data_IF_147473108821
#
_entry.id   IF_147473108821
#
_cell.length_a   1.000
_cell.length_b   1.000
_cell.length_c   1.000
_cell.angle_alpha   90.00
_cell.angle_beta   90.00
_cell.angle_gamma   90.00
#
_symmetry.space_group_name_H-M   'P 1'
#
loop_
_entity.id
_entity.type
_entity.pdbx_description
1 polymer ?
#
# COMPACT_ATOMS: atom_id res chain seq x y z
N UNK A 1 -8.59 14.25 10.38
CA UNK A 1 -7.40 14.19 9.25
C UNK A 1 -7.63 13.97 7.91
N UNK A 2 -7.83 14.53 6.88
CA UNK A 2 -8.69 13.68 5.67
C UNK A 2 -7.83 12.73 4.83
N UNK A 3 -8.13 12.21 4.00
CA UNK A 3 -7.39 10.53 3.46
C UNK A 3 -5.63 11.31 3.20
N UNK A 4 -6.00 12.37 2.52
CA UNK A 4 -4.46 12.68 1.71
C UNK A 4 -3.60 12.82 2.94
N UNK A 5 -4.20 13.76 4.03
CA UNK A 5 -3.30 13.29 5.41
C UNK A 5 -2.82 12.06 5.78
N UNK A 6 -3.78 11.10 6.04
CA UNK A 6 -3.60 9.91 6.34
C UNK A 6 -2.26 9.36 5.59
N UNK A 7 -2.25 9.27 3.99
CA UNK A 7 -1.66 8.93 2.98
C UNK A 7 0.01 9.72 2.90
N UNK A 8 -0.23 10.51 3.56
CA UNK A 8 1.14 11.36 3.36
C UNK A 8 1.79 10.79 4.77
N UNK A 9 1.56 11.01 5.94
CA UNK A 9 1.95 10.34 7.26
C UNK A 9 2.48 8.63 7.05
N UNK A 10 2.01 8.16 6.44
CA UNK A 10 2.14 6.73 6.09
C UNK A 10 2.75 6.74 5.35
N UNK A 11 2.77 7.72 4.48
CA UNK A 11 4.37 7.76 3.31
C UNK A 11 5.42 8.06 4.14
N UNK A 12 5.80 9.04 4.85
CA UNK A 12 6.71 9.45 5.10
C UNK A 12 7.29 8.66 6.10
N UNK A 13 6.24 8.33 7.44
CA UNK A 13 6.84 6.95 8.38
C UNK A 13 7.74 6.00 7.61
N UNK A 14 7.14 4.95 6.60
CA UNK A 14 8.12 4.59 5.66
C UNK A 14 9.12 4.80 5.38
N UNK A 15 9.09 6.39 5.10
CA UNK A 15 10.78 6.67 4.28
C UNK A 15 11.44 6.79 5.60
N UNK A 16 11.14 7.13 6.94
CA UNK A 16 11.79 7.48 8.05
C UNK A 16 12.45 6.05 8.44
N UNK A 17 11.31 4.78 8.31
CA UNK A 17 11.62 3.59 9.31
C UNK A 17 11.29 2.46 8.30
N UNK A 18 11.93 1.31 8.36
CA UNK A 18 11.82 0.04 7.68
C UNK A 18 10.41 -0.88 8.21
N UNK A 19 9.43 -0.68 7.32
CA UNK A 19 7.85 -1.18 7.57
C UNK A 19 8.05 -2.52 7.16
N UNK A 20 6.78 -3.28 7.54
CA UNK A 20 6.18 -4.38 6.65
C UNK A 20 4.32 -3.88 7.35
N UNK A 21 3.88 -3.76 5.73
CA UNK A 21 2.44 -2.89 5.73
C UNK A 21 1.69 -4.65 5.26
N UNK A 22 1.16 -5.22 6.04
CA UNK A 22 -0.27 -5.65 6.05
C UNK A 22 -1.95 -5.05 5.03
N UNK A 23 -1.94 -5.48 3.69
CA UNK A 23 -3.06 -4.64 3.63
C UNK A 23 -4.09 -6.32 3.47
N UNK A 24 -4.92 -6.16 4.48
CA UNK A 24 -6.03 -7.46 3.99
C UNK A 24 -7.77 -7.56 3.17
N UNK A 25 -7.39 -8.41 2.42
CA UNK A 25 -8.64 -8.59 1.89
C UNK A 25 -8.91 -7.46 0.95
N UNK A 26 -7.88 -7.00 0.09
CA UNK A 26 -8.36 -6.49 -1.07
C UNK A 26 -9.12 -6.77 -2.32
N UNK A 27 -10.03 -6.31 -2.66
CA UNK A 27 -11.29 -7.11 -3.70
C UNK A 27 -11.11 -6.31 -5.06
N UNK A 28 -10.41 -5.14 -5.51
CA UNK A 28 -10.64 -4.66 -6.81
C UNK A 28 -9.48 -3.79 -7.18
N UNK A 29 -9.04 -3.85 -8.74
CA UNK A 29 -7.63 -3.52 -8.59
C UNK A 29 -7.63 -1.72 -8.48
N UNK A 30 -8.44 -0.99 -8.61
CA UNK A 30 -9.13 -0.17 -8.53
C UNK A 30 -9.10 0.75 -7.06
N UNK A 31 -9.20 -0.04 -6.19
CA UNK A 31 -8.90 0.21 -4.52
C UNK A 31 -6.86 0.07 -4.51
N UNK A 32 -6.71 -0.69 -5.22
CA UNK A 32 -5.47 -1.12 -5.15
C UNK A 32 -4.71 0.60 -5.29
N UNK A 33 -5.12 1.26 -6.58
CA UNK A 33 -4.73 2.13 -7.60
C UNK A 33 -4.81 3.44 -6.24
N UNK A 34 -6.05 3.36 -5.31
CA UNK A 34 -5.90 4.55 -4.43
C UNK A 34 -5.49 4.65 -3.48
N UNK A 35 -5.01 3.39 -3.28
CA UNK A 35 -3.83 3.16 -1.72
C UNK A 35 -2.46 3.17 -2.03
N UNK A 36 -2.27 3.01 -3.22
CA UNK A 36 -0.69 2.38 -3.48
C UNK A 36 0.31 3.63 -3.42
N UNK A 37 -0.19 5.49 -4.06
CA UNK A 37 0.29 6.75 -3.43
C UNK A 37 0.96 7.01 -2.15
N UNK A 38 0.18 6.34 -1.14
CA UNK A 38 0.71 5.97 0.27
C UNK A 38 1.63 5.22 0.95
N UNK A 39 2.47 4.43 -0.72
CA UNK A 39 3.50 3.44 -0.27
C UNK A 39 4.68 3.71 -0.92
N UNK A 40 5.66 4.26 -0.43
CA UNK A 40 7.45 4.44 -1.09
C UNK A 40 7.79 3.05 -1.78
N UNK A 41 7.26 2.16 -2.10
CA UNK A 41 7.96 0.79 -2.52
C UNK A 41 8.92 0.90 -3.01
N UNK A 42 9.85 2.02 -3.92
CA UNK A 42 10.91 1.79 -4.67
C UNK A 42 11.95 2.61 -4.28
N UNK A 43 11.69 3.54 -3.22
CA UNK A 43 12.27 4.82 -2.08
C UNK A 43 12.73 3.53 -1.07
N UNK A 44 12.60 2.53 -0.55
CA UNK A 44 12.21 2.28 0.95
C UNK A 44 12.47 0.48 0.83
N UNK A 45 13.18 0.33 1.74
CA UNK A 45 13.42 -1.20 1.98
C UNK A 45 12.17 -1.75 2.85
N UNK A 46 11.28 -1.11 3.23
CA UNK A 46 9.55 -1.36 3.71
C UNK A 46 9.31 -2.44 2.65
N UNK A 47 8.62 -3.02 3.28
CA UNK A 47 7.51 -4.06 2.16
C UNK A 47 5.84 -4.66 2.50
N UNK A 48 5.35 -4.22 1.45
CA UNK A 48 3.93 -4.64 1.51
C UNK A 48 3.70 -6.48 0.93
N UNK A 49 2.90 -6.84 1.96
CA UNK A 49 2.06 -7.87 2.13
C UNK A 49 0.72 -7.58 2.32
N UNK A 50 -0.42 -8.06 0.85
CA UNK A 50 -1.50 -7.51 0.17
C UNK A 50 -1.90 -9.08 0.36
N UNK A 51 -3.14 -9.37 0.78
CA UNK A 51 -3.83 -10.62 0.50
C UNK A 51 -5.26 -10.20 0.01
N UNK A 52 -5.72 -11.38 -1.19
CA UNK A 52 -6.88 -10.95 -1.77
C UNK A 52 -7.17 -12.37 -2.40
N UNK A 53 -8.51 -12.27 -2.69
CA UNK A 53 -9.31 -13.58 -2.89
C UNK A 53 -9.56 -13.71 -4.08
N UNK A 54 -9.03 -12.67 -5.07
CA UNK A 54 -8.88 -12.47 -6.98
C UNK A 54 -7.64 -12.20 -7.68
N UNK A 55 -7.38 -13.63 -8.15
CA UNK A 55 -6.29 -13.21 -8.91
C UNK A 55 -6.45 -12.32 -10.13
N UNK A 56 -6.86 -11.11 -10.81
CA UNK A 56 -6.94 -10.40 -11.33
C UNK A 56 -5.98 -9.26 -10.42
N UNK A 57 -6.56 -9.27 -9.02
CA UNK A 57 -6.16 -7.88 -8.15
C UNK A 57 -4.37 -8.50 -7.73
N UNK A 58 -3.94 -9.76 -7.47
CA UNK A 58 -2.75 -10.00 -7.27
C UNK A 58 -1.81 -9.83 -8.76
N UNK A 59 -2.25 -9.89 -9.64
CA UNK A 59 -1.47 -9.23 -11.09
C UNK A 59 -1.34 -7.73 -10.87
N UNK A 60 -2.13 -7.46 -9.96
CA UNK A 60 -2.21 -5.57 -10.39
C UNK A 60 -1.70 -5.38 -9.21
N UNK A 61 -0.99 -5.96 -8.40
CA UNK A 61 -0.70 -5.43 -6.84
C UNK A 61 1.25 -5.67 -7.10
N UNK A 62 1.50 -5.53 -8.16
CA UNK A 62 3.22 -5.79 -8.41
C UNK A 62 3.89 -4.96 -8.13
#
# INVERSE_FOLDING_TARGET
>A
MRDDEIAKELYNLQKQRKCLVLLDDIWTTSTWDRLKAAFPEDETNSKILLTTRKKNVSFACR
#
